data_IF_275449364937
#
_entry.id   IF_275449364937
#
_cell.length_a   1.000
_cell.length_b   1.000
_cell.length_c   1.000
_cell.angle_alpha   90.00
_cell.angle_beta   90.00
_cell.angle_gamma   90.00
#
_symmetry.space_group_name_H-M   'P 1'
#
loop_
_entity.id
_entity.type
_entity.pdbx_description
1 polymer ?
#
# COMPACT_ATOMS: atom_id res chain seq x y z
N UNK A 1 -49.66 6.49 21.76
CA UNK A 1 -48.47 6.92 21.24
C UNK A 1 -47.44 6.02 20.27
N UNK A 2 -47.49 6.32 19.07
CA UNK A 2 -46.64 4.99 18.26
C UNK A 2 -45.10 5.28 18.89
N UNK A 3 -44.89 4.18 19.10
CA UNK A 3 -42.95 3.89 18.53
C UNK A 3 -42.94 2.95 17.59
N UNK A 4 -42.38 2.99 16.57
CA UNK A 4 -41.99 2.54 15.33
C UNK A 4 -40.70 3.21 15.71
N UNK A 5 -40.35 1.87 16.35
CA UNK A 5 -38.48 1.66 16.25
C UNK A 5 -37.62 2.06 14.85
N UNK A 6 -37.73 3.38 14.65
CA UNK A 6 -36.99 3.45 12.84
C UNK A 6 -35.73 3.38 13.20
N UNK A 7 -34.97 1.70 12.82
CA UNK A 7 -33.56 1.29 12.89
C UNK A 7 -32.87 2.05 11.86
N UNK A 8 -33.31 2.97 10.79
CA UNK A 8 -32.58 3.68 9.46
C UNK A 8 -31.35 4.63 9.83
N UNK A 9 -31.43 4.52 11.40
CA UNK A 9 -29.89 5.73 11.35
C UNK A 9 -28.73 5.04 11.64
N UNK A 10 -28.72 3.77 11.19
CA UNK A 10 -27.33 3.24 11.74
C UNK A 10 -27.04 2.73 10.16
N UNK A 11 -27.09 3.50 8.97
CA UNK A 11 -26.53 3.52 7.59
C UNK A 11 -25.63 4.71 7.30
N UNK A 12 -24.22 4.05 6.88
CA UNK A 12 -23.12 4.86 6.07
C UNK A 12 -23.87 5.41 4.97
N UNK A 13 -23.53 6.89 5.08
CA UNK A 13 -24.18 7.89 4.12
C UNK A 13 -23.57 7.75 2.83
N UNK A 14 -21.90 7.49 3.02
CA UNK A 14 -20.71 6.95 1.83
C UNK A 14 -19.29 7.28 2.67
N UNK A 15 -18.77 6.75 1.63
CA UNK A 15 -17.32 6.47 1.90
C UNK A 15 -16.62 8.04 1.20
N UNK A 16 -15.50 8.55 1.34
CA UNK A 16 -14.72 9.71 1.07
C UNK A 16 -13.56 8.98 1.17
N UNK A 17 -12.69 9.28 -0.05
CA UNK A 17 -11.41 8.80 -0.46
C UNK A 17 -10.84 10.15 -0.94
N UNK A 18 -9.23 9.75 -0.49
CA UNK A 18 -8.16 11.00 -1.38
C UNK A 18 -7.11 10.12 -1.69
N UNK A 19 -6.90 10.24 -3.01
CA UNK A 19 -5.62 9.96 -3.54
C UNK A 19 -4.71 10.65 -2.72
N UNK A 20 -3.48 10.00 -3.05
CA UNK A 20 -2.31 9.78 -1.94
C UNK A 20 -0.95 9.50 -3.72
N UNK A 21 -0.25 10.21 -4.26
CA UNK A 21 0.93 9.87 -5.36
C UNK A 21 1.95 8.95 -4.82
N UNK A 22 2.46 8.00 -5.45
CA UNK A 22 3.37 7.56 -4.71
C UNK A 22 5.13 8.18 -5.00
N UNK A 23 4.70 9.30 -6.13
CA UNK A 23 5.88 10.44 -6.65
C UNK A 23 6.29 11.48 -5.08
N UNK A 24 4.76 11.94 -4.78
CA UNK A 24 4.90 13.03 -3.43
C UNK A 24 6.04 11.74 -2.02
N UNK A 25 5.34 10.57 -2.24
CA UNK A 25 6.04 9.82 -0.71
C UNK A 25 7.43 9.48 -0.96
N UNK A 26 8.00 9.53 -2.48
CA UNK A 26 8.91 9.35 -3.48
C UNK A 26 10.19 10.48 -2.63
N UNK A 27 9.11 11.59 -2.76
CA UNK A 27 10.19 12.71 -2.20
C UNK A 27 9.75 13.24 -1.40
N UNK A 28 9.65 12.99 -0.51
CA UNK A 28 9.56 13.39 1.19
C UNK A 28 10.75 12.30 1.96
N UNK A 29 11.25 11.43 1.01
CA UNK A 29 12.27 10.10 1.65
C UNK A 29 13.73 10.52 0.70
N UNK A 30 14.43 11.22 1.47
CA UNK A 30 15.91 11.53 0.88
C UNK A 30 16.94 10.26 -0.04
N UNK A 31 16.67 9.96 -0.69
CA UNK A 31 17.72 9.08 -1.39
C UNK A 31 19.07 9.26 -1.38
N UNK A 32 19.55 10.04 -0.77
CA UNK A 32 21.02 11.01 -1.05
C UNK A 32 21.72 10.50 0.45
N UNK A 33 21.11 10.06 0.89
CA UNK A 33 21.88 10.04 2.15
C UNK A 33 21.89 8.20 2.85
N UNK A 34 21.74 7.58 0.99
CA UNK A 34 22.14 6.07 1.55
C UNK A 34 22.93 5.34 0.88
N UNK A 35 23.74 6.09 0.00
CA UNK A 35 25.27 5.38 -0.88
C UNK A 35 23.91 4.53 -1.99
N UNK A 36 24.92 4.07 -2.78
CA UNK A 36 24.90 3.62 -4.43
C UNK A 36 24.08 2.27 -4.34
N UNK A 37 23.82 1.78 -2.93
CA UNK A 37 22.90 0.35 -3.12
C UNK A 37 21.96 0.52 -2.20
N UNK A 38 21.59 1.98 -1.40
CA UNK A 38 20.31 1.87 -0.28
C UNK A 38 19.51 2.16 -1.30
N UNK A 39 18.12 1.69 -0.94
CA UNK A 39 16.84 1.70 -1.23
C UNK A 39 15.65 1.83 -0.29
N UNK A 40 14.41 2.35 -0.18
CA UNK A 40 13.84 2.40 0.68
C UNK A 40 12.10 2.00 0.59
N UNK A 41 11.69 0.56 0.54
CA UNK A 41 10.75 0.45 0.55
C UNK A 41 9.52 0.47 1.76
N UNK A 42 8.79 0.24 1.15
CA UNK A 42 7.52 0.19 2.48
C UNK A 42 5.89 -0.94 1.71
N UNK A 43 5.75 -1.46 3.27
CA UNK A 43 4.87 -2.33 3.20
C UNK A 43 3.88 -2.32 4.20
N UNK A 44 2.85 -2.94 3.36
CA UNK A 44 1.38 -2.77 4.42
C UNK A 44 1.51 -4.13 5.40
N UNK A 45 0.52 -3.91 6.45
CA UNK A 45 0.50 -5.17 7.50
C UNK A 45 0.10 -6.40 6.17
N UNK A 46 -0.37 -6.64 5.83
CA UNK A 46 -0.84 -7.83 4.51
C UNK A 46 0.60 -8.54 4.23
N UNK A 47 1.64 -7.46 4.22
CA UNK A 47 2.62 -8.04 3.59
C UNK A 47 3.28 -7.21 2.11
N UNK A 48 2.08 -6.62 1.77
CA UNK A 48 2.50 -5.64 0.37
C UNK A 48 3.42 -5.07 -0.25
N UNK A 49 3.94 -4.71 -0.68
CA UNK A 49 4.77 -3.30 -1.09
C UNK A 49 3.87 -2.18 -1.79
N UNK A 50 4.20 -1.46 -1.09
CA UNK A 50 3.81 -0.24 -1.78
C UNK A 50 4.76 0.95 -2.95
N UNK A 51 6.17 0.67 -2.43
CA UNK A 51 6.97 1.21 -2.70
C UNK A 51 8.18 0.25 -2.71
N UNK A 52 8.98 0.11 -4.14
CA UNK A 52 10.13 -0.94 -4.69
C UNK A 52 10.86 -0.23 -5.79
N UNK A 53 11.83 -0.70 -5.54
CA UNK A 53 12.75 -0.01 -7.35
C UNK A 53 12.19 -0.58 -8.40
N UNK A 54 11.55 -2.13 -7.65
CA UNK A 54 11.49 -3.09 -8.57
C UNK A 54 10.02 -3.15 -8.85
N UNK A 55 9.77 -2.35 -8.29
CA UNK A 55 8.07 -1.88 -7.99
C UNK A 55 7.63 -1.59 -9.63
N UNK A 56 7.09 -2.15 -10.71
CA UNK A 56 7.31 -1.32 -12.19
C UNK A 56 5.42 -1.24 -11.75
N UNK A 57 4.98 0.04 -12.41
CA UNK A 57 3.71 0.65 -12.64
C UNK A 57 3.08 -0.98 -13.89
N UNK A 58 1.91 -1.35 -13.25
CA UNK A 58 1.51 -2.41 -14.33
C UNK A 58 1.07 -1.55 -15.58
N UNK A 59 1.76 -1.74 -16.86
CA UNK A 59 0.70 -1.27 -18.01
C UNK A 59 -0.33 -2.15 -17.81
N UNK A 60 -1.35 -1.80 -18.51
CA UNK A 60 -2.96 -2.26 -18.50
C UNK A 60 -3.73 -2.20 -17.50
N UNK A 61 -4.86 -1.06 -17.67
CA UNK A 61 -6.01 -1.65 -16.95
C UNK A 61 -6.59 -2.79 -16.10
N UNK A 62 -6.19 -3.32 -15.29
CA UNK A 62 -6.44 -4.64 -14.94
C UNK A 62 -7.26 -3.91 -13.83
N UNK A 63 -8.73 -4.90 -13.14
CA UNK A 63 -9.12 -4.11 -12.40
C UNK A 63 -8.93 -4.84 -10.67
N UNK A 64 -7.89 -5.25 -10.62
CA UNK A 64 -7.30 -5.94 -9.81
C UNK A 64 -5.92 -4.75 -9.02
N UNK A 65 -5.99 -4.27 -8.15
CA UNK A 65 -5.03 -3.92 -7.31
C UNK A 65 -3.38 -4.19 -7.52
N UNK A 66 -2.38 -3.78 -8.19
CA UNK A 66 -1.31 -4.01 -7.91
C UNK A 66 -0.55 -4.78 -6.86
N UNK A 67 -0.63 -5.69 -6.62
CA UNK A 67 -0.04 -6.72 -4.90
C UNK A 67 1.01 -7.15 -5.57
N UNK A 68 2.32 -7.08 -5.20
CA UNK A 68 3.51 -7.52 -5.17
C UNK A 68 3.75 -7.80 -3.75
N UNK A 69 4.10 -9.01 -3.47
CA UNK A 69 5.07 -9.16 -2.14
C UNK A 69 6.21 -8.91 -2.27
N UNK A 70 6.61 -8.66 -1.02
CA UNK A 70 8.27 -8.44 -0.43
C UNK A 70 8.72 -9.84 -1.06
N UNK A 71 8.34 -10.59 -0.33
CA UNK A 71 9.04 -11.84 -1.27
C UNK A 71 9.50 -12.54 -2.50
N UNK A 72 8.21 -11.54 -3.26
CA UNK A 72 8.31 -11.66 -4.64
C UNK A 72 9.30 -10.72 -5.49
N UNK A 73 9.55 -9.79 -4.88
CA UNK A 73 10.16 -8.43 -5.28
C UNK A 73 11.77 -8.68 -5.32
N UNK A 74 11.85 -9.59 -4.07
CA UNK A 74 13.49 -9.66 -3.66
C UNK A 74 13.80 -10.85 -3.53
N UNK A 75 15.02 -11.46 -3.76
CA UNK A 75 16.04 -12.63 -3.33
C UNK A 75 15.26 -13.44 -1.86
N UNK A 76 14.42 -14.71 -2.10
CA UNK A 76 13.85 -15.26 -0.94
C UNK A 76 15.31 -15.13 0.01
N UNK A 77 15.37 -15.33 1.01
CA UNK A 77 16.37 -15.23 2.32
C UNK A 77 15.45 -15.42 3.63
N UNK A 78 15.37 -16.67 4.34
CA UNK A 78 15.42 -17.28 5.11
C UNK A 78 15.35 -15.60 6.85
N UNK A 79 16.06 -14.79 6.29
CA UNK A 79 16.14 -13.65 7.37
C UNK A 79 15.26 -12.47 6.64
N UNK A 80 14.71 -12.41 5.72
CA UNK A 80 14.11 -11.87 5.39
C UNK A 80 12.73 -12.15 5.63
N UNK A 81 12.05 -13.34 5.85
CA UNK A 81 10.85 -13.81 6.01
C UNK A 81 10.47 -13.49 7.60
N UNK A 82 11.61 -13.02 8.62
CA UNK A 82 11.36 -12.41 9.98
C UNK A 82 10.86 -10.96 9.96
N UNK A 83 11.41 -10.47 8.82
CA UNK A 83 10.90 -8.81 8.54
C UNK A 83 9.81 -8.73 7.89
N UNK A 84 9.18 -9.53 7.52
CA UNK A 84 7.87 -9.24 7.00
C UNK A 84 6.85 -9.08 7.88
#
# INVERSE_FOLDING_TARGET
LTMNGNSQNQLILGVMGVDVHLDEIKRLTPRYNFGANGYIFAIDPNGYLLLHPNLQPKLVNLPEPVTLDFLDAEVEDSNKEEIR
#
